data_IF_079801483470
#
_entry.id   IF_079801483470
#
_cell.length_a   1.000
_cell.length_b   1.000
_cell.length_c   1.000
_cell.angle_alpha   90.00
_cell.angle_beta   90.00
_cell.angle_gamma   90.00
#
_symmetry.space_group_name_H-M   'P 1'
#
loop_
_entity.id
_entity.type
_entity.pdbx_description
1 polymer ?
#
# COMPACT_ATOMS: atom_id res chain seq x y z
N UNK A 1 11.47 -2.29 14.40
CA UNK A 1 10.33 -2.47 13.81
C UNK A 1 9.38 -1.51 13.87
N UNK A 2 8.58 -0.89 12.66
CA UNK A 2 7.63 0.38 12.37
C UNK A 2 6.52 -0.37 13.21
N UNK A 3 5.60 0.19 13.68
CA UNK A 3 4.13 -0.25 14.18
C UNK A 3 3.61 -1.33 13.42
N UNK A 4 2.88 -2.11 13.27
CA UNK A 4 1.76 -2.43 12.04
C UNK A 4 2.28 -3.05 10.95
N UNK A 5 3.68 -2.93 11.45
CA UNK A 5 4.58 -4.29 9.57
C UNK A 5 4.29 -4.88 9.55
N UNK A 6 3.83 -5.93 8.31
CA UNK A 6 4.00 -6.92 7.70
C UNK A 6 3.61 -7.25 6.62
N UNK A 7 4.08 -8.19 6.01
CA UNK A 7 4.17 -8.82 4.63
C UNK A 7 3.08 -9.10 4.36
N UNK A 8 2.48 -8.62 3.27
CA UNK A 8 1.50 -9.00 2.83
C UNK A 8 1.92 -10.26 1.40
N UNK A 9 2.73 -9.70 1.39
CA UNK A 9 3.42 -11.16 0.29
C UNK A 9 4.84 -11.06 0.22
N UNK A 10 5.49 -12.17 0.88
CA UNK A 10 6.80 -12.18 1.37
C UNK A 10 7.56 -11.54 0.49
N UNK A 11 8.85 -10.92 1.01
CA UNK A 11 9.65 -10.66 0.27
C UNK A 11 9.41 -9.66 -1.07
N UNK A 12 8.50 -9.02 -1.34
CA UNK A 12 7.38 -8.32 -2.40
C UNK A 12 6.59 -6.84 -2.17
N UNK A 13 5.40 -7.03 -1.20
CA UNK A 13 4.48 -5.86 -0.89
C UNK A 13 4.39 -6.18 0.87
N UNK A 14 4.63 -4.93 2.08
CA UNK A 14 4.64 -5.11 3.04
C UNK A 14 3.87 -3.30 2.99
N UNK A 15 2.92 -3.80 4.81
CA UNK A 15 2.33 -2.52 5.17
C UNK A 15 2.37 -2.24 6.26
N UNK A 16 2.47 -0.95 6.90
CA UNK A 16 2.84 -0.48 8.21
C UNK A 16 2.19 0.76 8.37
N UNK A 17 2.48 0.91 9.84
CA UNK A 17 1.95 1.91 10.55
C UNK A 17 3.21 3.41 9.71
N UNK A 18 2.40 4.98 9.68
CA UNK A 18 3.56 5.75 9.76
C UNK A 18 4.80 5.47 10.37
N UNK A 19 6.08 5.86 9.71
CA UNK A 19 7.18 5.08 10.70
C UNK A 19 7.08 6.35 11.60
N UNK A 20 7.44 6.34 13.06
CA UNK A 20 7.45 6.73 14.29
C UNK A 20 8.33 6.19 15.39
N UNK A 21 9.54 6.29 15.39
CA UNK A 21 10.23 7.43 15.26
C UNK A 21 11.02 7.20 13.61
N UNK A 22 11.16 8.68 13.11
CA UNK A 22 11.47 7.97 11.64
C UNK A 22 12.58 7.37 11.28
N UNK A 23 13.74 7.77 11.44
CA UNK A 23 14.93 7.42 11.37
C UNK A 23 15.17 6.20 11.89
N UNK A 24 14.87 5.31 12.91
CA UNK A 24 15.11 4.30 13.53
C UNK A 24 13.87 3.28 12.64
N UNK A 25 13.03 4.05 11.99
CA UNK A 25 11.89 2.85 11.33
C UNK A 25 12.40 2.95 9.71
N UNK A 26 12.97 3.72 9.64
CA UNK A 26 13.72 3.92 7.87
C UNK A 26 14.94 3.00 8.33
N UNK A 27 15.93 2.79 9.06
CA UNK A 27 17.23 1.90 9.21
C UNK A 27 16.38 0.41 9.00
N UNK A 28 15.48 0.01 9.67
CA UNK A 28 14.40 -1.18 10.10
C UNK A 28 14.51 -1.52 8.23
N UNK A 29 13.62 -0.38 7.85
CA UNK A 29 12.90 -0.73 6.42
C UNK A 29 14.42 -1.18 5.59
N UNK A 30 15.59 -0.53 5.38
CA UNK A 30 16.73 -1.12 4.38
C UNK A 30 17.32 -2.22 5.28
N UNK A 31 17.30 -2.52 6.06
CA UNK A 31 17.80 -3.58 6.86
C UNK A 31 17.16 -4.88 6.59
N UNK A 32 16.06 -5.01 6.21
CA UNK A 32 15.04 -6.07 5.30
C UNK A 32 14.71 -6.12 3.85
N UNK A 33 15.40 -4.94 3.61
CA UNK A 33 16.01 -4.73 1.93
C UNK A 33 14.06 -4.34 1.43
N UNK A 34 13.77 -3.63 2.00
CA UNK A 34 13.15 -2.42 1.67
C UNK A 34 13.66 -1.27 0.19
N UNK A 35 13.13 -1.47 -0.37
CA UNK A 35 13.97 0.28 -1.28
C UNK A 35 12.80 0.98 -1.85
N UNK A 36 11.43 0.43 -1.93
CA UNK A 36 10.54 1.69 -1.91
C UNK A 36 9.41 1.94 -0.93
N UNK A 37 9.09 3.30 -0.54
CA UNK A 37 7.98 3.81 0.24
C UNK A 37 6.95 4.24 -0.59
N UNK A 38 5.60 3.84 -0.01
CA UNK A 38 4.46 5.03 -0.74
C UNK A 38 3.88 5.18 0.51
N UNK A 39 3.10 6.45 0.85
CA UNK A 39 2.80 7.52 1.06
C UNK A 39 1.45 7.41 1.41
N UNK A 40 0.64 7.26 2.14
CA UNK A 40 -1.03 7.62 2.14
C UNK A 40 -1.49 8.66 2.47
N UNK A 41 -0.62 9.01 3.67
CA UNK A 41 -1.04 10.19 4.37
C UNK A 41 -1.18 11.41 3.56
N UNK A 42 -1.59 12.33 4.16
CA UNK A 42 -2.30 13.85 4.07
C UNK A 42 -0.78 14.87 3.95
N UNK A 43 -0.22 14.49 4.49
CA UNK A 43 1.43 15.20 4.53
C UNK A 43 2.42 13.89 4.18
N UNK A 44 2.99 13.98 3.12
CA UNK A 44 4.60 13.73 2.92
C UNK A 44 4.99 12.98 4.10
N UNK A 45 6.16 12.09 3.98
CA UNK A 45 7.48 12.10 5.08
C UNK A 45 8.70 13.09 4.39
N UNK A 46 9.27 13.35 5.30
CA UNK A 46 10.69 14.34 5.36
C UNK A 46 11.63 13.90 4.06
N UNK A 47 11.01 14.80 3.04
CA UNK A 47 11.89 14.00 1.73
C UNK A 47 13.22 14.65 1.99
N UNK A 48 14.14 14.95 3.13
CA UNK A 48 15.34 14.82 3.19
C UNK A 48 16.16 13.36 3.29
N UNK A 49 15.35 13.01 4.45
CA UNK A 49 15.62 11.46 5.08
C UNK A 49 15.20 10.19 3.99
N UNK A 50 13.95 10.97 3.13
CA UNK A 50 14.08 9.86 2.12
C UNK A 50 14.83 9.91 0.82
N UNK A 51 15.67 10.90 0.67
CA UNK A 51 16.82 10.79 -0.06
C UNK A 51 17.79 10.32 0.28
N UNK A 52 18.31 10.53 1.84
CA UNK A 52 19.25 10.26 2.45
C UNK A 52 19.80 8.69 2.34
N UNK A 53 18.61 8.41 2.55
CA UNK A 53 18.34 6.86 2.87
C UNK A 53 18.53 6.05 1.82
N UNK A 54 17.66 6.90 0.71
CA UNK A 54 18.02 6.36 -0.80
C UNK A 54 16.67 5.42 -1.11
N UNK A 55 15.20 5.72 -1.31
CA UNK A 55 14.18 5.36 -0.88
C UNK A 55 13.54 5.55 -2.28
N UNK A 56 12.97 4.92 -3.37
CA UNK A 56 12.18 5.38 -4.05
C UNK A 56 10.84 5.68 -3.51
N UNK A 57 10.38 7.03 -3.66
CA UNK A 57 9.48 7.15 -2.91
C UNK A 57 7.92 7.78 -4.07
N UNK A 58 6.63 7.67 -3.52
CA UNK A 58 5.34 8.16 -3.81
C UNK A 58 4.44 8.16 -2.99
N UNK A 59 4.35 9.52 -3.05
CA UNK A 59 3.02 9.73 -2.43
C UNK A 59 1.59 10.19 -2.83
N UNK A 60 0.40 9.60 -2.45
CA UNK A 60 -0.76 9.62 -2.65
C UNK A 60 -1.39 9.71 -1.75
N UNK A 61 -1.22 11.69 -1.24
CA UNK A 61 -2.63 12.04 -0.33
C UNK A 61 -3.97 11.51 -0.16
N UNK A 62 -4.91 10.23 0.63
CA UNK A 62 -5.77 10.18 1.06
C UNK A 62 -6.22 11.25 2.46
N UNK A 63 -7.08 11.60 2.18
CA UNK A 63 -8.20 11.79 3.59
C UNK A 63 -8.26 10.91 4.24
N UNK A 64 -8.06 11.39 5.62
CA UNK A 64 -8.27 10.63 6.66
C UNK A 64 -9.57 9.81 6.52
N UNK A 65 -9.49 8.42 6.93
CA UNK A 65 -11.24 7.88 7.23
C UNK A 65 -11.69 7.76 6.45
N UNK A 66 -11.23 8.42 4.66
CA UNK A 66 -11.85 8.51 3.84
C UNK A 66 -11.37 7.12 2.60
N UNK A 67 -11.95 6.76 1.65
CA UNK A 67 -11.49 5.64 0.45
C UNK A 67 -10.57 5.79 -0.67
N UNK A 68 -9.81 6.03 -0.94
CA UNK A 68 -8.86 6.23 -2.15
C UNK A 68 -9.79 5.70 -3.46
N UNK A 69 -9.62 7.38 -4.72
CA UNK A 69 -10.12 7.24 -5.55
C UNK A 69 -9.50 6.16 -6.34
N UNK A 70 -10.57 5.97 -7.94
CA UNK A 70 -9.65 4.97 -8.34
C UNK A 70 -8.57 5.45 -9.50
N UNK A 71 -8.33 6.36 -9.33
CA UNK A 71 -7.32 7.14 -10.23
C UNK A 71 -6.27 7.28 -9.18
N UNK A 72 -6.26 7.26 -7.71
CA UNK A 72 -5.33 6.63 -6.92
C UNK A 72 -4.64 5.88 -6.57
N UNK A 73 -5.44 4.70 -7.39
CA UNK A 73 -5.70 2.95 -7.05
C UNK A 73 -4.60 2.83 -8.13
N UNK A 74 -5.11 3.31 -9.20
CA UNK A 74 -4.59 3.30 -10.88
C UNK A 74 -2.66 3.62 -10.68
N UNK A 75 -2.85 4.81 -9.81
CA UNK A 75 -1.24 5.59 -9.48
C UNK A 75 -0.82 4.50 -8.86
N UNK A 76 -1.11 4.35 -7.60
CA UNK A 76 -0.56 3.44 -6.61
C UNK A 76 -0.16 1.79 -7.46
N UNK A 77 -0.82 1.50 -8.31
CA UNK A 77 -1.00 -0.17 -8.80
C UNK A 77 0.40 0.11 -9.91
N UNK A 78 0.32 1.39 -10.92
CA UNK A 78 1.44 1.51 -11.75
C UNK A 78 2.62 1.97 -11.08
N UNK A 79 3.16 2.29 -10.09
CA UNK A 79 4.13 2.64 -9.17
C UNK A 79 4.87 1.29 -8.68
N UNK A 80 4.16 0.59 -7.62
CA UNK A 80 3.81 -0.72 -7.28
C UNK A 80 4.75 -1.98 -8.37
N UNK A 81 3.84 -1.68 -9.23
CA UNK A 81 4.06 -3.12 -10.65
C UNK A 81 5.67 -2.58 -11.11
N UNK A 82 5.65 -1.22 -11.08
CA UNK A 82 7.56 -0.65 -11.33
C UNK A 82 8.47 -1.69 -10.86
N UNK A 83 8.03 -1.11 -9.46
CA UNK A 83 9.42 -1.35 -7.92
C UNK A 83 9.10 -3.09 -8.58
N UNK A 84 7.96 -3.94 -8.55
CA UNK A 84 7.69 -5.24 -7.76
C UNK A 84 8.56 -6.10 -9.45
N UNK A 85 8.25 -5.02 -10.65
CA UNK A 85 9.12 -5.79 -11.83
C UNK A 85 10.55 -5.90 -12.23
N UNK A 86 10.66 -4.58 -11.14
CA UNK A 86 12.13 -4.39 -10.85
C UNK A 86 13.12 -5.41 -9.76
N UNK A 87 12.34 -6.42 -9.17
CA UNK A 87 12.43 -7.34 -8.22
C UNK A 87 12.77 -6.52 -6.49
N UNK A 88 12.64 -5.39 -6.18
CA UNK A 88 12.65 -4.34 -5.49
C UNK A 88 11.31 -4.60 -4.33
N UNK A 89 11.51 -4.97 -3.23
CA UNK A 89 10.82 -4.79 -2.13
C UNK A 89 10.06 -3.80 -1.60
N UNK A 90 8.77 -3.23 -1.45
CA UNK A 90 7.82 -1.63 -1.29
C UNK A 90 7.11 -1.94 -0.31
N UNK A 91 6.95 -0.97 0.49
CA UNK A 91 6.23 -0.68 1.63
C UNK A 91 5.59 -0.23 1.30
N UNK A 92 3.68 0.12 2.27
CA UNK A 92 2.90 1.04 1.55
C UNK A 92 2.47 1.31 3.30
N UNK A 93 2.40 2.83 3.50
CA UNK A 93 1.86 2.91 5.00
C UNK A 93 0.72 4.26 4.70
N UNK A 94 -0.18 4.44 6.07
CA UNK A 94 -1.17 5.62 6.13
C UNK A 94 -0.65 6.09 7.65
N UNK A 95 -1.37 6.61 8.39
CA UNK A 95 -1.37 6.63 9.58
C UNK A 95 -1.10 5.74 11.09
N UNK A 96 -2.32 4.88 10.93
CA UNK A 96 -2.24 3.46 11.42
C UNK A 96 -2.05 1.87 11.02
N UNK A 97 -1.73 2.14 9.42
CA UNK A 97 -1.72 0.81 8.88
C UNK A 97 -2.77 0.10 8.30
N UNK A 98 -3.90 0.66 8.71
CA UNK A 98 -4.98 -0.20 8.53
C UNK A 98 -5.92 -0.23 7.36
N UNK A 99 -6.67 0.92 7.72
CA UNK A 99 -8.01 1.25 6.22
C UNK A 99 -7.27 1.77 5.11
N UNK A 100 -6.80 2.70 5.09
CA UNK A 100 -6.37 3.57 4.08
C UNK A 100 -5.06 2.26 3.01
N UNK A 101 -4.24 1.66 4.19
CA UNK A 101 -3.52 0.75 3.62
C UNK A 101 -3.86 -0.50 3.12
N UNK A 102 -4.82 -0.90 4.15
CA UNK A 102 -5.35 -1.84 4.01
C UNK A 102 -6.15 -2.56 2.53
N UNK A 103 -6.93 -1.05 2.36
CA UNK A 103 -7.60 -0.64 0.80
C UNK A 103 -6.81 -0.94 -0.53
N UNK A 104 -5.30 -0.26 -0.56
CA UNK A 104 -4.58 -0.36 -1.27
C UNK A 104 -4.12 -1.54 -1.52
N UNK A 105 -3.45 -2.31 -0.53
CA UNK A 105 -3.22 -3.80 -0.72
C UNK A 105 -3.76 -4.48 -1.29
N UNK A 106 -5.69 -4.06 -0.79
CA UNK A 106 -6.59 -5.45 -1.39
C UNK A 106 -6.57 -5.06 -2.48
N UNK A 107 -6.70 -4.02 -3.21
CA UNK A 107 -6.49 -3.38 -4.63
C UNK A 107 -5.43 -4.01 -5.37
N UNK A 108 -4.19 -3.89 -5.04
CA UNK A 108 -3.13 -4.73 -5.23
C UNK A 108 -3.06 -6.38 -5.61
N UNK A 109 -3.57 -7.50 -4.39
CA UNK A 109 -4.09 -8.59 -4.58
C UNK A 109 -5.38 -8.39 -6.02
N UNK A 110 -6.00 -7.67 -6.22
CA UNK A 110 -7.14 -7.93 -7.17
C UNK A 110 -6.16 -7.73 -8.64
N UNK A 111 -5.28 -6.45 -8.79
CA UNK A 111 -4.47 -6.35 -9.95
C UNK A 111 -3.96 -7.74 -10.10
N UNK A 112 -3.60 -8.59 -9.30
CA UNK A 112 -2.51 -10.10 -8.92
C UNK A 112 -4.08 -10.80 -9.40
N UNK A 113 -4.99 -10.64 -9.81
CA UNK A 113 -6.32 -11.61 -10.44
C UNK A 113 -6.87 -12.31 -9.59
N UNK A 114 -7.03 -11.64 -7.99
CA UNK A 114 -7.77 -12.16 -7.13
C UNK A 114 -9.16 -11.31 -7.08
N UNK A 115 -10.63 -12.04 -6.99
CA UNK A 115 -11.55 -11.34 -6.54
C UNK A 115 -11.46 -10.34 -5.72
N UNK A 116 -12.32 -9.38 -5.26
CA UNK A 116 -12.56 -8.52 -4.39
C UNK A 116 -12.87 -8.69 -3.32
N UNK A 117 -13.76 -9.93 -3.21
CA UNK A 117 -14.41 -10.61 -1.67
C UNK A 117 -12.76 -11.45 -1.15
N UNK A 118 -12.06 -11.78 -2.17
CA UNK A 118 -10.54 -13.05 -1.96
C UNK A 118 -9.93 -11.91 -1.36
N UNK A 119 -9.56 -10.62 -1.83
CA UNK A 119 -8.27 -9.76 -1.70
C UNK A 119 -8.37 -9.02 -0.13
N UNK A 120 -9.95 -8.61 0.22
CA UNK A 120 -10.23 -8.37 1.14
C UNK A 120 -10.20 -9.38 2.63
N UNK A 121 -10.46 -10.61 2.35
CA UNK A 121 -10.67 -11.63 3.46
C UNK A 121 -8.66 -11.91 3.58
N UNK A 122 -8.56 -12.07 2.36
CA UNK A 122 -6.63 -12.10 2.43
C UNK A 122 -6.01 -10.95 3.57
N UNK A 123 -6.22 -9.81 3.02
CA UNK A 123 -5.40 -8.59 3.67
C UNK A 123 -6.30 -8.77 5.37
N UNK A 124 -6.99 -8.97 5.62
CA UNK A 124 -7.62 -9.07 6.95
C UNK A 124 -6.93 -10.30 7.31
N UNK A 125 -6.79 -11.50 6.43
CA UNK A 125 -6.58 -12.71 7.26
C UNK A 125 -4.73 -12.07 8.14
N UNK A 126 -3.95 -11.60 7.01
CA UNK A 126 -3.05 -11.10 6.78
C UNK A 126 -2.33 -10.09 7.74
N UNK A 127 -3.26 -9.15 7.77
CA UNK A 127 -3.60 -7.45 8.45
C UNK A 127 -4.69 -7.59 9.21
N UNK A 128 -4.81 -8.21 10.38
CA UNK A 128 -6.16 -8.16 10.98
C UNK A 128 -6.94 -6.46 11.67
N UNK A 129 -8.27 -6.33 11.11
CA UNK A 129 -8.27 -5.17 11.00
C UNK A 129 -9.00 -4.22 9.88
N UNK A 130 -7.55 -4.58 9.05
CA UNK A 130 -7.79 -4.01 7.50
C UNK A 130 -8.79 -3.96 6.96
N UNK A 131 -9.25 -2.55 5.98
CA UNK A 131 -10.10 -2.27 5.19
C UNK A 131 -11.74 -1.91 6.41
N UNK A 132 -11.80 -0.62 6.92
CA UNK A 132 -12.16 -0.71 8.28
C UNK A 132 -14.23 -0.16 7.84
N UNK A 133 -14.28 -0.02 6.41
CA UNK A 133 -15.45 0.75 6.27
C UNK A 133 -16.26 0.17 5.11
N UNK A 134 -17.36 0.21 5.29
CA UNK A 134 -17.97 -0.37 3.58
C UNK A 134 -17.63 0.52 2.87
N UNK A 135 -17.21 1.77 2.48
CA UNK A 135 -16.89 2.18 1.40
C UNK A 135 -15.46 1.72 1.25
N UNK A 136 -14.64 1.66 1.80
CA UNK A 136 -13.47 0.95 1.27
C UNK A 136 -13.91 -0.85 0.87
N UNK A 137 -14.53 -1.19 1.09
CA UNK A 137 -14.74 -2.72 0.39
C UNK A 137 -15.84 -2.27 -1.27
N UNK A 138 -16.59 -1.25 -0.83
CA UNK A 138 -17.23 -1.18 -2.40
C UNK A 138 -16.21 -0.33 -3.53
N UNK A 139 -15.19 0.59 -2.83
CA UNK A 139 -13.84 0.80 -3.81
C UNK A 139 -13.34 -0.58 -4.51
N UNK A 140 -12.95 -1.18 -3.54
CA UNK A 140 -12.47 -2.31 -3.96
C UNK A 140 -12.92 -3.10 -5.08
N UNK A 141 -14.33 -3.75 -4.76
CA UNK A 141 -15.07 -4.30 -5.57
C UNK A 141 -15.25 -3.34 -6.88
N UNK A 142 -15.62 -1.87 -6.96
CA UNK A 142 -15.50 -1.24 -7.57
C UNK A 142 -14.00 -1.33 -8.74
N UNK A 143 -12.65 -1.19 -8.08
CA UNK A 143 -11.50 -1.42 -9.04
C UNK A 143 -11.78 -2.73 -9.32
N UNK A 144 -12.02 -4.11 -9.39
CA UNK A 144 -12.13 -5.46 -9.82
C UNK A 144 -13.38 -4.81 -11.10
N UNK A 145 -14.21 -4.36 -10.78
CA UNK A 145 -15.35 -4.35 -12.18
C UNK A 145 -14.71 -3.44 -13.15
N UNK A 146 -14.14 -2.41 -13.36
CA UNK A 146 -13.10 -1.20 -13.85
C UNK A 146 -12.47 -2.02 -14.41
N UNK A 147 -11.67 -3.16 -13.66
CA UNK A 147 -10.60 -3.96 -14.14
C UNK A 147 -11.29 -4.78 -15.37
N UNK A 148 -12.47 -5.68 -15.53
CA UNK A 148 -12.98 -6.65 -15.98
C UNK A 148 -13.36 -5.86 -17.33
N UNK A 149 -13.97 -4.31 -17.04
CA UNK A 149 -14.46 -4.12 -17.97
C UNK A 149 -13.06 -3.36 -19.27
N UNK A 150 -12.32 -3.12 -19.25
CA UNK A 150 -11.26 -3.02 -19.48
C UNK A 150 -11.03 -3.98 -21.16
N UNK A 151 -11.00 -3.57 -22.27
CA UNK A 151 -10.83 -4.32 -23.36
C UNK A 151 -9.73 -5.31 -23.40
N UNK A 152 -9.53 -6.55 -23.55
CA UNK A 152 -8.40 -7.20 -23.59
C UNK A 152 -7.47 -6.95 -24.73
N UNK A 153 -6.74 -5.99 -24.44
CA UNK A 153 -5.73 -5.31 -25.56
C UNK A 153 -5.18 -6.04 -26.71
#
# INVERSE_FOLDING_TARGET
>A
MPRNFSWLIQDEIAGMARPMPMITDLEFLKDIGIEAIVSLTELPLHKTLIEEFGFEYKHIPIVDLTSPTQEQIGDFISFVNKIVTSRKKIVVHCDAGIGRTGTMLACYLVNKGYSAKRAISEVRRKRPGSVETVEQEDTIIKYEEMLLKRPNN
#
